data_IF_073490480105
#
_entry.id   IF_073490480105
#
_cell.length_a   1.000
_cell.length_b   1.000
_cell.length_c   1.000
_cell.angle_alpha   90.00
_cell.angle_beta   90.00
_cell.angle_gamma   90.00
#
_symmetry.space_group_name_H-M   'P 1'
#
loop_
_entity.id
_entity.type
_entity.pdbx_description
1 polymer ?
#
# COMPACT_ATOMS: atom_id res chain seq x y z
N UNK A 1 1.77 31.03 -6.71
CA UNK A 1 2.71 31.16 -6.34
C UNK A 1 3.78 30.50 -6.50
N UNK A 2 4.74 30.12 -6.50
CA UNK A 2 6.24 28.83 -6.55
C UNK A 2 6.46 28.25 -5.09
N UNK A 3 5.64 26.85 -4.92
CA UNK A 3 5.55 26.41 -3.53
C UNK A 3 7.45 25.81 -4.02
N UNK A 4 8.34 25.86 -2.94
CA UNK A 4 9.93 24.85 -3.22
C UNK A 4 9.29 23.45 -1.88
N UNK A 5 9.46 22.48 -2.80
CA UNK A 5 9.45 21.41 -1.80
C UNK A 5 10.59 20.90 -1.50
N UNK A 6 10.92 20.73 -0.13
CA UNK A 6 12.43 20.30 -0.10
C UNK A 6 12.72 18.75 -0.11
N UNK A 7 13.80 17.92 -0.52
CA UNK A 7 14.35 17.00 -0.20
C UNK A 7 13.67 16.35 0.97
N UNK A 8 13.97 16.35 2.05
CA UNK A 8 14.05 15.96 3.56
C UNK A 8 12.35 16.11 3.76
N UNK A 9 11.42 17.12 3.24
CA UNK A 9 10.08 17.08 3.78
C UNK A 9 9.78 15.54 2.94
N UNK A 10 9.89 15.91 1.61
CA UNK A 10 9.33 14.30 0.83
C UNK A 10 9.48 13.38 1.83
N UNK A 11 11.15 12.83 2.07
CA UNK A 11 11.67 11.54 2.49
C UNK A 11 10.67 11.22 3.71
N UNK A 12 10.66 12.16 4.48
CA UNK A 12 9.54 11.77 5.86
C UNK A 12 8.68 11.96 5.21
N UNK A 13 7.71 12.56 4.28
CA UNK A 13 6.10 12.13 4.78
C UNK A 13 5.81 10.39 3.92
N UNK A 14 6.80 10.66 3.06
CA UNK A 14 7.06 9.20 2.50
C UNK A 14 7.11 7.96 3.73
N UNK A 15 8.35 8.24 4.59
CA UNK A 15 8.19 7.32 5.55
C UNK A 15 7.24 7.05 6.44
N UNK A 16 7.06 8.46 6.98
CA UNK A 16 5.98 8.55 8.88
C UNK A 16 4.52 7.75 7.34
N UNK A 17 3.89 8.08 6.27
CA UNK A 17 2.60 7.49 5.56
C UNK A 17 2.77 6.10 5.68
N UNK A 18 3.92 5.80 5.13
CA UNK A 18 4.34 4.19 5.34
C UNK A 18 4.24 3.55 6.59
N UNK A 19 4.73 4.02 7.40
CA UNK A 19 4.92 3.52 8.93
C UNK A 19 3.31 3.66 9.64
N UNK A 20 2.58 4.82 9.25
CA UNK A 20 1.35 5.49 9.63
C UNK A 20 0.52 4.07 8.89
N UNK A 21 0.31 3.66 7.99
CA UNK A 21 -0.70 2.98 6.80
C UNK A 21 -0.12 1.05 7.56
N UNK A 22 1.16 1.03 7.96
CA UNK A 22 1.46 -0.23 8.15
C UNK A 22 0.82 -0.65 9.82
N UNK A 23 0.32 0.07 10.57
CA UNK A 23 -0.52 -0.78 11.93
C UNK A 23 -1.31 0.27 12.08
N UNK A 24 -1.85 1.14 11.36
CA UNK A 24 -3.32 1.78 11.24
C UNK A 24 -4.30 1.18 9.76
N UNK A 25 -5.65 0.51 10.27
CA UNK A 25 -6.52 0.02 9.74
C UNK A 25 -7.01 1.71 9.05
N UNK A 26 -7.86 1.92 7.83
CA UNK A 26 -8.71 3.51 8.02
C UNK A 26 -9.94 2.88 8.58
N UNK A 27 -10.17 3.92 8.93
CA UNK A 27 -12.07 3.70 9.76
C UNK A 27 -13.10 2.78 8.94
N UNK A 28 -13.16 3.39 8.17
CA UNK A 28 -14.27 3.03 6.63
C UNK A 28 -14.04 1.26 6.75
N UNK A 29 -12.53 0.66 6.61
CA UNK A 29 -12.45 -0.52 7.39
C UNK A 29 -13.03 -0.89 8.13
N UNK A 30 -12.65 -0.34 9.28
CA UNK A 30 -12.83 -1.31 10.85
C UNK A 30 -14.05 -0.92 11.17
N UNK A 31 -14.99 0.32 10.48
CA UNK A 31 -16.38 -0.32 10.55
C UNK A 31 -17.11 -1.51 10.00
N UNK A 32 -16.48 -1.23 7.99
CA UNK A 32 -17.22 -2.63 7.53
C UNK A 32 -17.06 -3.77 7.79
N UNK A 33 -15.88 -4.04 8.37
CA UNK A 33 -15.46 -5.29 8.54
C UNK A 33 -16.19 -5.44 10.66
N UNK A 34 -16.22 -4.65 11.35
CA UNK A 34 -17.31 -4.49 12.51
C UNK A 34 -18.99 -5.05 12.65
N UNK A 35 -19.25 -4.15 11.14
CA UNK A 35 -20.90 -4.11 10.91
C UNK A 35 -21.61 -5.75 10.53
N UNK A 36 -20.44 -6.22 9.69
CA UNK A 36 -20.25 -7.32 8.99
C UNK A 36 -19.99 -8.59 9.83
N UNK A 37 -19.43 -8.33 11.37
CA UNK A 37 -19.44 -9.27 12.51
C UNK A 37 -20.83 -9.26 13.01
N UNK A 38 -21.00 -8.18 12.80
CA UNK A 38 -22.44 -7.99 13.80
C UNK A 38 -23.61 -8.89 13.56
N UNK A 39 -23.46 -8.90 12.16
CA UNK A 39 -24.28 -9.42 11.06
C UNK A 39 -24.08 -11.00 10.75
N UNK A 40 -23.19 -11.65 10.70
CA UNK A 40 -22.67 -12.79 10.34
C UNK A 40 -23.27 -14.19 11.34
N UNK A 41 -23.92 -14.96 10.88
CA UNK A 41 -23.98 -16.35 11.49
C UNK A 41 -23.65 -17.12 11.72
N UNK A 42 -22.51 -17.41 10.41
CA UNK A 42 -21.43 -18.37 10.25
C UNK A 42 -20.21 -17.98 11.55
N UNK A 43 -20.07 -19.03 13.00
CA UNK A 43 -19.55 -19.06 13.80
C UNK A 43 -17.97 -18.76 13.48
N UNK A 44 -17.77 -19.45 12.23
CA UNK A 44 -15.89 -19.35 11.70
C UNK A 44 -15.74 -18.76 11.24
N UNK A 45 -16.44 -17.59 10.62
CA UNK A 45 -16.50 -16.54 9.49
C UNK A 45 -16.55 -15.04 10.64
N UNK A 46 -17.70 -15.35 11.63
CA UNK A 46 -17.24 -14.34 12.88
C UNK A 46 -16.15 -14.23 13.71
N UNK A 47 -15.53 -15.48 13.77
CA UNK A 47 -14.41 -15.48 14.40
C UNK A 47 -12.98 -15.50 13.97
N UNK A 48 -12.90 -15.52 12.81
CA UNK A 48 -12.13 -14.80 11.72
C UNK A 48 -12.51 -12.85 11.86
N UNK A 49 -13.28 -12.67 11.78
CA UNK A 49 -13.72 -11.55 11.85
C UNK A 49 -13.46 -10.48 13.30
N UNK A 50 -13.60 -11.46 13.80
CA UNK A 50 -13.10 -11.18 15.69
C UNK A 50 -11.61 -10.69 15.98
N UNK A 51 -11.08 -11.74 14.51
CA UNK A 51 -9.43 -11.68 14.99
C UNK A 51 -8.37 -10.04 14.34
N UNK A 52 -9.48 -10.33 13.22
CA UNK A 52 -9.10 -8.87 12.33
C UNK A 52 -9.25 -7.73 12.96
N UNK A 53 -10.18 -7.90 13.66
CA UNK A 53 -10.51 -6.33 14.45
C UNK A 53 -9.89 -6.24 15.52
N UNK A 54 -9.66 -7.38 16.49
CA UNK A 54 -8.12 -7.81 17.48
C UNK A 54 -6.79 -7.37 17.26
N UNK A 55 -6.24 -8.02 15.90
CA UNK A 55 -5.10 -7.80 15.55
C UNK A 55 -4.93 -6.34 15.08
N UNK A 56 -5.98 -5.50 14.33
CA UNK A 56 -6.02 -3.83 14.23
C UNK A 56 -5.97 -3.68 15.32
N UNK A 57 -6.62 -3.77 16.79
CA UNK A 57 -6.34 -2.92 17.76
C UNK A 57 -4.97 -3.03 18.14
N UNK A 58 -4.15 -4.60 18.29
CA UNK A 58 -3.38 -4.85 19.17
C UNK A 58 -1.89 -3.68 18.22
N UNK A 59 -2.48 -4.22 16.68
CA UNK A 59 -1.30 -3.45 15.45
C UNK A 59 -1.22 -1.83 16.50
N UNK A 60 -2.20 -0.62 16.42
CA UNK A 60 -2.28 0.27 16.65
C UNK A 60 -1.83 0.60 17.54
N UNK A 61 -2.12 0.05 18.82
CA UNK A 61 -1.79 0.27 20.17
C UNK A 61 0.36 0.00 20.04
N UNK A 62 0.35 -0.87 19.79
CA UNK A 62 1.82 -1.57 19.62
C UNK A 62 3.02 -1.08 18.89
N UNK A 63 2.49 -0.74 18.06
CA UNK A 63 3.26 -0.28 16.51
C UNK A 63 3.82 -1.09 16.18
N UNK A 64 3.43 -2.15 15.71
CA UNK A 64 3.80 -2.90 14.72
C UNK A 64 2.76 -3.45 13.96
N UNK A 65 3.43 -4.17 12.42
CA UNK A 65 2.38 -4.48 11.67
C UNK A 65 1.54 -5.31 11.43
N UNK A 66 0.32 -4.50 10.56
CA UNK A 66 -1.14 -5.49 10.60
C UNK A 66 -0.58 -6.72 10.02
N UNK A 67 0.11 -6.75 8.73
CA UNK A 67 0.59 -8.27 8.14
C UNK A 67 1.72 -8.57 8.20
N UNK A 68 2.18 -9.89 8.50
CA UNK A 68 3.55 -10.28 8.39
C UNK A 68 4.24 -10.07 7.05
N UNK A 69 3.37 -10.03 5.69
CA UNK A 69 3.39 -9.45 4.08
C UNK A 69 2.91 -7.57 4.52
N UNK A 70 4.18 -6.98 4.58
CA UNK A 70 4.22 -5.72 4.64
C UNK A 70 4.25 -4.78 3.13
N UNK A 71 3.95 -5.36 2.08
CA UNK A 71 3.27 -5.28 0.84
C UNK A 71 4.72 -4.52 0.07
N UNK A 72 4.34 -4.67 -1.42
CA UNK A 72 4.58 -3.71 -2.47
C UNK A 72 4.85 -2.27 -2.31
N UNK A 73 5.70 -1.18 -2.26
CA UNK A 73 5.41 0.10 -2.41
C UNK A 73 5.17 0.32 -3.88
N UNK A 74 4.23 0.80 -3.44
CA UNK A 74 3.36 1.56 -4.92
C UNK A 74 3.23 3.48 -4.46
N UNK A 75 3.88 4.17 -5.20
CA UNK A 75 3.21 5.42 -4.95
C UNK A 75 3.12 6.71 -6.43
N UNK A 76 1.71 7.32 -6.11
CA UNK A 76 1.35 8.02 -7.02
C UNK A 76 1.58 9.32 -5.88
N UNK A 77 2.08 10.13 -7.53
CA UNK A 77 2.55 11.63 -6.94
C UNK A 77 1.71 12.52 -8.36
N UNK A 78 1.04 13.30 -7.66
CA UNK A 78 0.53 14.15 -8.39
C UNK A 78 1.36 15.59 -8.15
N UNK A 79 1.94 16.24 -8.91
CA UNK A 79 2.94 17.18 -8.96
C UNK A 79 1.98 18.60 -9.51
N UNK A 80 1.99 19.13 -8.89
CA UNK A 80 1.79 20.96 -9.21
C UNK A 80 2.79 21.49 -10.55
N UNK A 81 1.93 21.92 -11.58
CA UNK A 81 2.83 22.95 -12.62
C UNK A 81 3.78 24.17 -11.67
N UNK A 82 3.28 24.47 -10.80
CA UNK A 82 4.31 25.44 -9.97
C UNK A 82 5.26 25.59 -9.03
N UNK A 83 5.15 23.76 -8.93
CA UNK A 83 6.35 23.40 -8.04
C UNK A 83 7.86 23.29 -8.37
N UNK A 84 7.92 24.05 -7.68
CA UNK A 84 10.12 23.67 -7.66
C UNK A 84 10.72 22.96 -6.33
N UNK A 85 11.79 22.03 -6.72
CA UNK A 85 11.94 20.98 -5.96
C UNK A 85 13.42 21.30 -5.66
N UNK A 86 13.72 21.20 -4.30
CA UNK A 86 15.12 21.96 -3.53
C UNK A 86 15.56 20.00 -2.96
N UNK A 87 16.30 19.70 -3.92
CA UNK A 87 16.93 18.36 -4.27
C UNK A 87 17.82 18.09 -5.02
N UNK A 88 18.71 17.35 -3.91
CA UNK A 88 20.17 16.77 -4.97
C UNK A 88 19.57 15.74 -6.03
N UNK A 89 19.17 14.99 -5.32
CA UNK A 89 19.00 13.76 -5.74
C UNK A 89 17.40 13.65 -7.18
N UNK A 90 17.23 12.78 -7.74
CA UNK A 90 16.15 12.35 -8.51
C UNK A 90 15.29 12.28 -7.66
N UNK A 91 13.96 12.31 -7.96
CA UNK A 91 12.43 11.84 -7.50
C UNK A 91 12.27 10.56 -6.75
N UNK A 92 12.84 9.88 -7.86
CA UNK A 92 12.78 8.40 -7.59
C UNK A 92 13.63 7.82 -6.23
N UNK A 93 14.98 8.19 -6.57
CA UNK A 93 15.79 8.15 -5.35
C UNK A 93 14.88 8.54 -4.07
N UNK A 94 14.86 10.16 -3.92
CA UNK A 94 14.39 10.97 -2.81
C UNK A 94 12.87 9.87 -2.70
N UNK A 95 12.07 9.58 -3.21
CA UNK A 95 11.03 8.28 -2.32
C UNK A 95 11.76 6.93 -2.55
N UNK A 96 12.15 6.50 -2.94
CA UNK A 96 13.20 5.14 -2.68
C UNK A 96 13.71 5.45 -0.95
N UNK A 97 14.48 6.72 -0.93
CA UNK A 97 14.84 6.70 0.44
C UNK A 97 13.59 6.91 1.54
N UNK A 98 12.61 7.30 1.65
CA UNK A 98 11.64 7.22 2.62
C UNK A 98 10.98 5.98 2.40
N UNK A 99 11.13 5.13 1.23
CA UNK A 99 10.63 4.20 1.08
C UNK A 99 11.68 2.98 2.78
N UNK A 100 12.94 2.86 1.84
CA UNK A 100 14.21 2.89 2.48
C UNK A 100 13.92 2.69 4.37
N UNK A 101 13.56 4.32 4.33
CA UNK A 101 13.76 4.60 5.85
C UNK A 101 12.56 4.18 6.37
N UNK A 102 11.17 4.11 5.97
CA UNK A 102 10.22 3.25 6.48
C UNK A 102 10.66 1.85 6.57
N UNK A 103 10.79 1.01 6.01
CA UNK A 103 11.10 -0.10 5.97
C UNK A 103 12.36 -0.78 6.88
N UNK A 104 13.21 -0.13 7.33
CA UNK A 104 14.49 -0.46 8.32
C UNK A 104 13.99 0.78 9.27
N UNK A 105 13.38 1.26 9.96
CA UNK A 105 12.81 2.11 11.00
C UNK A 105 13.25 1.23 12.30
N UNK A 106 13.59 1.98 13.42
CA UNK A 106 14.22 0.60 14.57
C UNK A 106 13.05 0.86 15.08
N UNK A 107 11.98 1.30 15.05
CA UNK A 107 11.08 1.29 16.12
C UNK A 107 10.07 0.31 15.56
N UNK A 108 9.95 -0.21 14.22
CA UNK A 108 9.17 -0.89 13.66
C UNK A 108 9.61 -1.20 12.43
N UNK A 109 10.20 -2.42 12.66
CA UNK A 109 10.85 -2.61 11.10
C UNK A 109 10.03 -3.40 10.39
N UNK A 110 9.70 -3.38 8.95
CA UNK A 110 9.10 -3.77 8.25
C UNK A 110 9.53 -5.50 6.78
N UNK A 111 8.71 -5.80 6.41
CA UNK A 111 9.34 -7.15 5.97
C UNK A 111 10.10 -7.27 4.26
N UNK A 112 11.12 -6.74 4.16
CA UNK A 112 11.42 -6.40 2.75
C UNK A 112 11.05 -7.94 2.12
N UNK A 113 10.27 -7.35 1.10
CA UNK A 113 9.40 -8.50 0.19
C UNK A 113 10.34 -8.29 -1.60
N UNK A 114 11.16 -7.25 -2.07
CA UNK A 114 11.24 -7.12 -2.87
C UNK A 114 12.58 -7.81 -3.12
N UNK A 115 13.23 -8.51 -4.50
CA UNK A 115 13.92 -9.30 -5.20
C UNK A 115 14.59 -8.84 -6.09
N UNK A 116 15.44 -8.44 -6.01
CA UNK A 116 16.51 -8.03 -7.15
C UNK A 116 16.96 -9.23 -8.08
N UNK A 117 16.85 -9.03 -9.47
CA UNK A 117 16.32 -9.96 -10.50
C UNK A 117 15.60 -11.35 -10.06
N UNK A 118 14.63 -11.10 -10.16
CA UNK A 118 13.29 -11.98 -9.57
C UNK A 118 13.02 -13.18 -10.24
N UNK A 119 13.76 -13.08 -11.54
CA UNK A 119 13.54 -14.17 -12.70
C UNK A 119 14.85 -15.11 -12.48
N UNK A 120 16.20 -14.22 -11.85
CA UNK A 120 17.34 -15.08 -12.03
C UNK A 120 17.56 -15.42 -10.50
N UNK A 121 18.46 -14.47 -10.35
CA UNK A 121 19.26 -14.99 -9.18
C UNK A 121 18.53 -14.27 -7.59
N UNK A 122 17.27 -13.55 -7.83
CA UNK A 122 16.30 -13.72 -6.52
C UNK A 122 17.07 -12.98 -5.43
N UNK A 123 17.44 -11.87 -5.20
CA UNK A 123 18.54 -11.56 -4.41
C UNK A 123 17.28 -11.00 -3.63
N UNK A 124 17.15 -10.66 -2.50
CA UNK A 124 16.05 -9.69 -1.45
C UNK A 124 16.83 -8.48 -1.64
N UNK A 125 16.29 -7.50 -1.54
CA UNK A 125 17.34 -6.08 -1.88
C UNK A 125 17.01 -5.52 -0.31
N UNK A 126 16.87 -6.01 0.68
CA UNK A 126 16.79 -5.77 2.11
C UNK A 126 16.57 -4.38 2.78
N UNK A 127 15.50 -3.86 1.83
CA UNK A 127 15.08 -2.56 2.28
C UNK A 127 13.40 -1.85 1.77
N UNK A 128 12.90 -3.01 0.55
CA UNK A 128 12.02 -2.98 -0.04
C UNK A 128 11.76 -2.21 -1.29
N UNK A 129 12.83 -1.77 -1.95
CA UNK A 129 12.96 -0.80 -2.81
C UNK A 129 13.42 -1.86 -4.07
N UNK A 130 13.05 -0.94 -4.78
CA UNK A 130 12.51 -0.13 -5.49
C UNK A 130 11.10 -0.16 -5.53
N UNK A 131 10.42 0.93 -5.29
CA UNK A 131 9.03 1.10 -5.46
C UNK A 131 8.53 1.24 -7.06
N UNK A 132 7.50 1.26 -7.19
CA UNK A 132 6.46 1.40 -7.77
C UNK A 132 6.05 2.66 -8.05
N UNK A 133 6.67 3.58 -8.80
CA UNK A 133 6.51 5.26 -8.91
C UNK A 133 5.20 5.37 -10.19
N UNK A 134 4.28 6.42 -10.06
CA UNK A 134 3.50 7.54 -11.23
C UNK A 134 3.32 8.50 -10.88
N UNK A 135 3.82 9.25 -12.09
CA UNK A 135 3.78 10.42 -11.70
C UNK A 135 2.98 11.30 -12.76
N UNK A 136 1.89 12.25 -12.29
CA UNK A 136 1.40 13.14 -12.91
C UNK A 136 1.47 14.50 -12.70
N UNK A 137 1.61 15.44 -13.81
CA UNK A 137 1.92 16.87 -13.42
C UNK A 137 0.30 17.27 -13.43
N UNK A 138 -0.37 17.90 -12.95
CA UNK A 138 -1.79 18.57 -12.75
C UNK A 138 -1.45 20.78 -12.46
N UNK A 139 -2.46 21.26 -12.55
CA UNK A 139 -2.88 22.42 -12.20
C UNK A 139 -2.58 22.53 -10.45
N UNK A 140 -1.34 23.78 -10.47
CA UNK A 140 -1.33 24.36 -9.07
C UNK A 140 -0.26 24.34 -8.79
N UNK A 141 0.23 24.39 -7.33
CA UNK A 141 1.62 25.08 -6.68
C UNK A 141 1.60 24.08 -5.38
N UNK A 142 0.92 22.25 -5.33
CA UNK A 142 1.20 21.46 -4.63
C UNK A 142 1.86 20.15 -5.00
N UNK A 143 2.19 19.04 -3.70
CA UNK A 143 2.45 17.94 -4.32
C UNK A 143 1.67 16.93 -3.45
N UNK A 144 0.80 16.22 -3.90
CA UNK A 144 -0.25 15.27 -3.38
C UNK A 144 0.65 13.64 -3.83
N UNK A 145 0.86 13.00 -2.36
CA UNK A 145 1.76 12.00 -2.27
C UNK A 145 0.47 10.94 -2.00
N UNK A 146 0.13 9.71 -2.78
CA UNK A 146 -0.87 8.50 -2.16
C UNK A 146 0.46 7.36 -2.01
N UNK A 147 0.26 6.89 -1.12
CA UNK A 147 1.45 6.01 -0.86
C UNK A 147 0.66 4.03 -0.87
N UNK A 148 0.80 3.27 -1.28
CA UNK A 148 -0.13 2.05 -1.28
C UNK A 148 1.54 0.75 -0.55
N UNK A 149 0.69 0.52 0.23
CA UNK A 149 1.91 -1.16 0.31
C UNK A 149 0.94 -2.06 0.38
N UNK A 150 1.29 -2.79 -0.77
CA UNK A 150 0.21 -3.93 -1.30
C UNK A 150 0.71 -5.05 -0.80
N UNK A 151 0.55 -6.10 -0.26
CA UNK A 151 0.74 -7.74 -0.20
C UNK A 151 0.20 -8.15 -1.15
N UNK A 152 1.43 -9.13 -1.61
CA UNK A 152 1.57 -9.96 -2.70
C UNK A 152 0.83 -11.07 -2.77
N UNK A 153 -0.05 -11.45 -1.94
CA UNK A 153 -1.23 -12.53 -1.74
C UNK A 153 -2.43 -11.70 -2.93
N UNK A 154 -2.75 -10.25 -2.15
CA UNK A 154 -4.00 -9.13 -3.10
C UNK A 154 -3.48 -8.94 -4.21
N UNK A 155 -2.63 -8.67 -4.73
CA UNK A 155 -1.83 -8.84 -5.84
C UNK A 155 -1.85 -9.61 -7.03
N UNK A 156 -1.60 -11.13 -6.57
CA UNK A 156 -2.19 -12.51 -6.73
C UNK A 156 -3.47 -12.71 -7.49
N UNK A 157 -4.54 -11.76 -6.58
CA UNK A 157 -6.29 -12.07 -6.91
C UNK A 157 -6.36 -10.97 -8.10
N UNK A 158 -6.00 -10.16 -8.42
CA UNK A 158 -6.26 -9.12 -9.82
C UNK A 158 -6.49 -10.17 -11.01
N UNK A 159 -7.21 -9.79 -11.55
CA UNK A 159 -8.15 -10.71 -13.04
C UNK A 159 -8.39 -9.72 -14.22
N UNK A 160 -7.57 -9.86 -15.40
CA UNK A 160 -7.75 -9.03 -16.49
C UNK A 160 -8.71 -10.01 -17.69
N UNK A 161 -9.68 -9.04 -17.94
CA UNK A 161 -10.46 -10.03 -19.27
C UNK A 161 -11.08 -9.06 -20.17
N UNK A 162 -10.62 -9.19 -21.39
CA UNK A 162 -11.31 -8.21 -23.04
C UNK A 162 -12.71 -9.10 -23.12
N UNK A 163 -13.73 -8.47 -22.58
CA UNK A 163 -14.97 -8.67 -22.97
C UNK A 163 -15.50 -8.23 -24.12
N UNK A 164 -15.96 -8.94 -25.04
CA UNK A 164 -16.37 -8.46 -25.95
C UNK A 164 -18.09 -7.82 -25.90
N UNK A 165 -18.55 -6.43 -26.71
CA UNK A 165 -19.67 -5.59 -26.35
C UNK A 165 -20.72 -6.34 -26.23
N UNK A 166 -21.05 -7.57 -26.28
CA UNK A 166 -22.28 -8.30 -25.84
C UNK A 166 -21.58 -9.17 -24.64
N UNK A 167 -20.94 -9.46 -23.91
CA UNK A 167 -20.72 -10.02 -22.64
C UNK A 167 -21.13 -9.44 -21.66
N UNK A 168 -21.82 -10.42 -20.67
CA UNK A 168 -22.27 -9.94 -19.43
C UNK A 168 -21.14 -9.53 -18.29
N UNK A 169 -20.83 -8.23 -18.12
CA UNK A 169 -19.67 -8.27 -17.01
C UNK A 169 -20.17 -8.78 -15.72
N UNK A 170 -21.61 -8.82 -15.31
CA UNK A 170 -22.06 -9.30 -14.21
C UNK A 170 -21.98 -10.81 -14.07
N UNK A 171 -22.13 -11.77 -15.21
CA UNK A 171 -21.71 -12.72 -15.32
C UNK A 171 -20.24 -13.25 -15.04
N UNK A 172 -19.37 -12.41 -15.77
CA UNK A 172 -18.12 -12.38 -15.69
C UNK A 172 -17.68 -12.04 -13.84
N UNK A 173 -18.44 -11.34 -13.20
CA UNK A 173 -18.07 -11.14 -11.65
C UNK A 173 -18.37 -12.40 -11.10
N UNK A 174 -19.36 -12.48 -11.69
CA UNK A 174 -20.19 -14.28 -10.72
C UNK A 174 -19.30 -15.47 -10.50
N UNK A 175 -18.62 -15.21 -12.00
CA UNK A 175 -17.47 -16.32 -12.50
C UNK A 175 -16.37 -15.79 -11.89
N UNK A 176 -15.95 -15.31 -11.50
CA UNK A 176 -14.58 -14.45 -11.30
C UNK A 176 -14.38 -14.90 -9.28
N UNK A 177 -15.45 -14.28 -8.93
CA UNK A 177 -15.46 -14.33 -7.50
C UNK A 177 -15.10 -15.28 -6.75
N UNK A 178 -15.86 -16.47 -7.19
CA UNK A 178 -15.88 -17.88 -6.70
C UNK A 178 -13.86 -18.27 -6.67
N UNK A 179 -13.51 -18.05 -7.92
CA UNK A 179 -12.20 -18.14 -7.89
C UNK A 179 -11.31 -17.46 -7.69
N UNK A 180 -11.42 -16.42 -6.77
CA UNK A 180 -10.58 -15.53 -5.63
C UNK A 180 -10.25 -16.37 -4.58
N UNK A 181 -11.56 -17.24 -4.23
CA UNK A 181 -10.76 -18.16 -2.64
C UNK A 181 -10.76 -17.24 -1.54
N UNK A 182 -10.47 -18.07 -0.16
CA UNK A 182 -10.67 -17.40 0.84
C UNK A 182 -9.24 -17.34 1.62
N UNK A 183 -7.90 -16.72 0.57
CA UNK A 183 -6.86 -16.97 0.40
C UNK A 183 -6.15 -16.02 1.64
#
# INVERSE_FOLDING_TARGET
MTTVIRQDDLIESVADALQFISYYHPKDFIDGVYEAYQKEESQAAKDAMAQILINSRMCAEGHRPLCQDTGIVTVFVNIGMNVQWDCELPLDDVINEGVRRAYTHPDNVLRASILDDPDGKRKNTGDNTPAIIHYKMVPGDTVEVHVAAKGGGSEAKSKFAMLNPSDSVVDWVLKMVPQMGAG
#
